data_IF_268548486764
#
_entry.id   IF_268548486764
#
_cell.length_a   1.000
_cell.length_b   1.000
_cell.length_c   1.000
_cell.angle_alpha   90.00
_cell.angle_beta   90.00
_cell.angle_gamma   90.00
#
_symmetry.space_group_name_H-M   'P 1'
#
loop_
_entity.id
_entity.type
_entity.pdbx_description
1 polymer ?
#
# COMPACT_ATOMS: atom_id res chain seq x y z
N UNK A 1 11.61 27.26 11.43
CA UNK A 1 11.74 25.44 11.94
C UNK A 1 10.26 24.68 12.34
N UNK A 2 10.38 23.90 11.52
CA UNK A 2 8.72 23.55 11.66
C UNK A 2 9.09 22.04 12.39
N UNK A 3 8.82 22.23 13.71
CA UNK A 3 8.87 20.96 14.39
C UNK A 3 7.48 20.42 14.11
N UNK A 4 8.22 19.34 13.25
CA UNK A 4 7.30 18.01 13.07
C UNK A 4 6.45 17.38 14.20
N UNK A 5 5.61 17.58 14.97
CA UNK A 5 5.24 16.45 15.67
C UNK A 5 4.76 15.06 15.32
N UNK A 6 6.18 14.55 14.51
CA UNK A 6 6.24 12.89 14.70
C UNK A 6 6.18 12.66 16.52
N UNK A 7 5.03 11.93 16.93
CA UNK A 7 4.45 11.77 18.29
C UNK A 7 5.76 10.24 17.86
N UNK A 8 6.98 10.36 18.94
CA UNK A 8 8.02 9.41 18.84
C UNK A 8 7.57 8.54 19.27
N UNK A 9 7.46 7.00 19.03
CA UNK A 9 6.82 6.11 19.65
C UNK A 9 7.10 6.08 21.03
N UNK A 10 8.11 6.53 21.64
CA UNK A 10 8.25 7.01 23.06
C UNK A 10 7.04 7.72 23.58
N UNK A 11 6.79 9.09 23.05
CA UNK A 11 5.77 9.46 23.37
C UNK A 11 4.41 9.21 23.51
N UNK A 12 4.40 8.04 22.69
CA UNK A 12 2.77 7.38 22.83
C UNK A 12 2.68 5.92 23.97
N UNK A 13 3.88 5.80 24.32
CA UNK A 13 4.09 4.86 25.00
C UNK A 13 3.12 4.90 26.53
N UNK A 14 2.38 6.44 26.56
CA UNK A 14 1.98 5.57 27.98
C UNK A 14 0.55 5.68 27.46
N UNK A 15 -0.02 6.32 26.41
CA UNK A 15 -1.28 6.01 25.77
C UNK A 15 -1.55 4.63 25.41
N UNK A 16 -0.41 3.80 25.46
CA UNK A 16 -0.59 2.57 24.67
C UNK A 16 -0.65 1.30 26.04
N UNK A 17 -1.59 0.41 26.24
CA UNK A 17 -1.34 -0.84 26.61
C UNK A 17 -0.47 -1.94 26.40
N UNK A 18 -0.20 -2.41 27.03
CA UNK A 18 0.93 -3.55 26.60
C UNK A 18 0.56 -4.38 25.42
N UNK A 19 -0.51 -4.52 25.30
CA UNK A 19 -1.44 -5.11 23.89
C UNK A 19 -1.11 -4.39 22.69
N UNK A 20 -1.54 -3.01 23.37
CA UNK A 20 -1.11 -2.23 21.54
C UNK A 20 0.07 -1.97 21.22
N UNK A 21 1.00 -1.90 22.23
CA UNK A 21 2.40 -1.84 21.90
C UNK A 21 2.77 -3.37 21.33
N UNK A 22 2.50 -3.98 21.64
CA UNK A 22 2.94 -5.49 20.91
C UNK A 22 2.55 -5.60 19.24
N UNK A 23 1.33 -5.07 18.99
CA UNK A 23 0.43 -4.78 17.75
C UNK A 23 1.46 -3.97 17.13
N UNK A 24 1.73 -2.87 17.64
CA UNK A 24 2.38 -1.85 17.08
C UNK A 24 4.03 -2.24 16.19
N UNK A 25 4.42 -2.86 17.67
CA UNK A 25 5.76 -3.13 17.66
C UNK A 25 5.51 -4.62 16.20
N UNK A 26 4.89 -5.06 16.30
CA UNK A 26 4.48 -6.19 15.02
C UNK A 26 4.05 -5.16 13.36
N UNK A 27 3.38 -4.29 13.13
CA UNK A 27 3.41 -3.52 12.41
C UNK A 27 4.68 -3.14 11.82
N UNK A 28 5.34 -2.38 12.94
CA UNK A 28 6.52 -2.01 12.06
C UNK A 28 7.99 -2.77 12.16
N UNK A 29 7.49 -4.07 12.47
CA UNK A 29 8.47 -5.63 11.35
C UNK A 29 7.63 -5.85 10.34
N UNK A 30 6.99 -5.27 9.49
CA UNK A 30 6.25 -5.68 8.24
C UNK A 30 6.85 -4.79 7.54
N UNK A 31 7.86 -5.32 5.99
CA UNK A 31 8.00 -4.15 5.40
C UNK A 31 6.61 -4.03 4.15
N UNK A 32 6.52 -2.79 4.05
CA UNK A 32 5.27 -2.91 2.50
C UNK A 32 3.92 -3.02 3.44
N UNK A 33 3.05 -3.02 2.49
CA UNK A 33 1.38 -3.18 2.63
C UNK A 33 0.80 -4.38 3.61
N UNK A 34 0.26 -4.48 4.25
CA UNK A 34 -0.53 -5.38 5.10
C UNK A 34 -2.03 -5.02 4.94
N UNK A 35 -2.79 -6.20 5.06
CA UNK A 35 -4.46 -6.83 5.74
C UNK A 35 -4.29 -6.77 7.43
N UNK A 36 -5.22 -6.65 7.60
CA UNK A 36 -5.52 -7.00 9.21
C UNK A 36 -5.57 -8.48 9.43
N UNK A 37 -5.67 -9.51 8.64
CA UNK A 37 -5.86 -10.62 8.28
C UNK A 37 -4.51 -11.10 8.17
N UNK A 38 -3.75 -10.52 7.55
CA UNK A 38 -2.31 -10.65 7.88
C UNK A 38 -1.43 -10.72 8.68
N UNK A 39 -1.69 -9.21 9.44
CA UNK A 39 -1.59 -8.76 10.93
C UNK A 39 -1.94 -10.00 12.02
N UNK A 40 -2.68 -10.39 11.92
CA UNK A 40 -3.34 -11.22 12.72
C UNK A 40 -2.98 -12.76 12.89
N UNK A 41 -2.74 -13.06 11.38
CA UNK A 41 -2.13 -14.55 11.30
C UNK A 41 -0.59 -14.15 11.81
N UNK A 42 0.25 -13.13 11.81
CA UNK A 42 1.34 -12.35 12.27
C UNK A 42 1.57 -12.55 13.36
N UNK A 43 0.72 -12.31 14.48
CA UNK A 43 0.43 -11.89 15.89
C UNK A 43 0.07 -13.74 16.45
N UNK A 44 -0.68 -14.17 15.87
CA UNK A 44 -0.80 -15.29 16.61
C UNK A 44 0.02 -16.11 16.18
N UNK A 45 0.92 -16.52 15.17
CA UNK A 45 1.64 -17.49 14.71
C UNK A 45 3.25 -17.54 14.93
N UNK A 46 3.31 -16.14 14.76
CA UNK A 46 4.81 -15.82 14.74
C UNK A 46 5.23 -15.00 16.37
N UNK A 47 4.39 -14.43 16.89
CA UNK A 47 4.97 -14.03 18.10
C UNK A 47 3.58 -14.54 19.33
N UNK A 48 2.76 -15.45 19.17
CA UNK A 48 2.39 -16.19 19.99
C UNK A 48 1.18 -15.61 20.52
N UNK A 49 0.62 -14.42 20.33
CA UNK A 49 0.26 -13.42 20.70
C UNK A 49 -1.42 -12.98 19.98
N UNK A 50 -1.96 -13.96 19.88
CA UNK A 50 -3.51 -13.96 19.52
C UNK A 50 -4.35 -12.63 20.05
N UNK A 51 -5.07 -11.87 19.25
CA UNK A 51 -5.83 -10.58 19.93
C UNK A 51 -7.07 -10.87 19.17
N UNK A 52 -8.30 -10.44 19.91
CA UNK A 52 -9.41 -10.33 19.66
C UNK A 52 -9.28 -9.31 17.91
N UNK A 53 -10.49 -9.80 17.09
CA UNK A 53 -10.62 -9.02 16.17
C UNK A 53 -10.72 -7.39 16.36
N UNK A 54 -12.03 -7.55 17.42
CA UNK A 54 -12.47 -6.03 17.83
C UNK A 54 -11.00 -5.16 18.19
N UNK A 55 -10.56 -6.07 19.00
CA UNK A 55 -9.25 -5.24 19.77
C UNK A 55 -8.51 -4.17 18.12
N UNK A 56 -8.42 -5.91 17.47
CA UNK A 56 -7.47 -5.70 16.34
C UNK A 56 -7.79 -4.07 16.05
N UNK A 57 -9.32 -4.18 15.40
CA UNK A 57 -9.40 -3.33 14.64
C UNK A 57 -9.84 -1.60 15.44
N UNK A 58 -9.54 -1.90 16.77
CA UNK A 58 -9.85 -0.88 17.68
C UNK A 58 -8.52 0.10 17.41
N UNK A 59 -7.66 -0.88 17.71
CA UNK A 59 -6.16 -0.54 17.97
C UNK A 59 -5.52 0.16 16.71
N UNK A 60 -5.96 -0.41 15.14
CA UNK A 60 -5.49 0.20 13.88
C UNK A 60 -6.49 1.31 13.59
N UNK A 61 -7.60 1.99 14.01
CA UNK A 61 -8.13 2.67 14.29
C UNK A 61 -7.32 4.11 14.69
N UNK A 62 -7.16 3.57 16.42
CA UNK A 62 -6.20 4.89 16.61
C UNK A 62 -5.35 5.24 16.34
N UNK A 63 -3.98 4.01 15.94
CA UNK A 63 -3.23 4.41 14.62
C UNK A 63 -2.83 5.37 13.62
N UNK A 64 -4.44 4.82 12.97
CA UNK A 64 -4.88 5.62 12.28
C UNK A 64 -4.93 7.50 12.39
N UNK A 65 -5.33 7.45 13.43
CA UNK A 65 -5.50 8.96 14.12
C UNK A 65 -4.28 9.18 14.75
N UNK A 66 -3.33 8.65 15.11
CA UNK A 66 -2.14 9.40 15.42
C UNK A 66 -1.06 9.23 14.59
N UNK A 67 -1.79 8.92 13.09
CA UNK A 67 -0.98 8.42 12.42
C UNK A 67 0.80 7.73 12.06
N UNK A 68 0.43 7.00 12.98
CA UNK A 68 1.74 5.70 13.31
C UNK A 68 0.98 4.81 12.09
N UNK A 69 0.23 4.44 11.32
CA UNK A 69 -0.20 3.85 10.09
C UNK A 69 -1.02 4.37 9.27
N UNK A 70 -0.59 4.27 7.74
CA UNK A 70 -1.62 4.77 7.21
C UNK A 70 -2.67 3.89 6.31
N UNK A 71 -3.64 4.06 5.97
CA UNK A 71 -4.62 3.20 5.14
C UNK A 71 -4.92 3.53 3.58
N UNK A 72 -4.46 2.64 2.70
CA UNK A 72 -4.39 2.43 1.45
C UNK A 72 -5.72 1.68 0.99
N UNK A 73 -6.27 1.95 -0.28
CA UNK A 73 -7.44 1.07 -1.11
C UNK A 73 -6.59 0.70 -2.62
N UNK A 74 -6.62 -0.71 -2.61
CA UNK A 74 -5.89 -1.12 -3.93
C UNK A 74 -7.15 -2.28 -4.24
N UNK A 75 -7.67 -2.09 -5.31
CA UNK A 75 -7.98 -2.82 -6.21
C UNK A 75 -9.68 -3.41 -5.38
N UNK A 76 -10.29 -3.06 -4.54
CA UNK A 76 -11.31 -2.89 -3.68
C UNK A 76 -10.57 -3.19 -2.12
N UNK A 77 -9.34 -3.97 -2.29
CA UNK A 77 -8.85 -4.34 -0.68
C UNK A 77 -8.24 -2.96 -0.07
N UNK A 78 -8.26 -2.84 1.30
CA UNK A 78 -8.24 -2.02 2.40
C UNK A 78 -6.89 -2.82 2.64
N UNK A 79 -5.96 -1.72 2.48
CA UNK A 79 -4.18 -1.76 2.88
C UNK A 79 -3.68 -1.52 3.92
N UNK A 80 -2.76 -1.41 4.82
CA UNK A 80 -2.49 -0.86 5.69
C UNK A 80 -0.87 -0.64 5.26
N UNK A 81 0.01 0.48 5.72
CA UNK A 81 0.98 0.50 6.34
C UNK A 81 1.78 1.41 7.33
N UNK A 82 2.83 0.78 7.75
CA UNK A 82 3.50 1.68 9.18
C UNK A 82 4.13 3.03 8.59
N UNK A 83 3.65 3.99 9.32
CA UNK A 83 4.35 5.73 8.91
C UNK A 83 5.81 5.82 9.30
N UNK A 84 6.68 5.34 8.31
CA UNK A 84 8.20 5.61 8.76
C UNK A 84 8.32 7.54 8.71
N UNK A 85 9.18 7.91 9.01
CA UNK A 85 9.61 9.14 8.35
C UNK A 85 8.97 9.87 7.65
N UNK A 86 7.52 9.98 7.44
CA UNK A 86 6.43 11.00 7.13
C UNK A 86 6.62 10.42 5.28
N UNK A 87 6.34 8.72 5.42
CA UNK A 87 5.99 8.52 4.41
C UNK A 87 6.02 9.12 2.99
N UNK A 88 6.41 9.94 2.51
CA UNK A 88 5.96 10.51 1.18
C UNK A 88 6.80 9.65 0.06
N UNK A 89 6.22 8.84 -0.44
CA UNK A 89 6.25 7.80 -1.80
C UNK A 89 5.61 7.80 -2.74
N UNK A 90 5.38 7.29 -3.45
CA UNK A 90 4.88 6.60 -4.55
C UNK A 90 4.29 5.20 -5.09
N UNK A 91 3.32 4.91 -4.96
CA UNK A 91 2.81 3.94 -5.26
C UNK A 91 2.76 3.90 -6.87
N UNK A 92 3.16 2.74 -7.63
CA UNK A 92 2.82 2.44 -8.79
C UNK A 92 1.52 0.57 -8.86
N UNK A 93 0.26 1.00 -9.48
CA UNK A 93 -0.64 0.07 -9.10
C UNK A 93 -0.92 -0.61 -10.63
N UNK A 94 -1.14 -1.60 -10.65
CA UNK A 94 -1.43 -2.53 -11.94
C UNK A 94 -2.89 -2.81 -11.85
N UNK A 95 -3.74 -2.19 -12.86
CA UNK A 95 -4.86 -2.42 -13.00
C UNK A 95 -5.83 -3.35 -13.57
N UNK A 96 -4.93 -4.41 -13.92
CA UNK A 96 -5.20 -5.86 -14.31
C UNK A 96 -4.53 -6.61 -13.12
N UNK A 97 -3.61 -7.02 -12.37
CA UNK A 97 -3.37 -7.77 -11.59
C UNK A 97 -3.15 -7.40 -9.96
N UNK A 98 -3.52 -5.63 -9.98
CA UNK A 98 -3.35 -5.41 -8.42
C UNK A 98 -2.16 -5.38 -7.83
N UNK A 99 -0.92 -5.66 -8.70
CA UNK A 99 0.23 -5.58 -7.91
C UNK A 99 0.79 -4.08 -7.49
N UNK A 100 0.97 -3.89 -6.18
CA UNK A 100 1.39 -2.66 -6.11
C UNK A 100 3.10 -2.75 -6.16
N UNK A 101 3.79 -1.77 -6.44
CA UNK A 101 5.07 -1.19 -6.33
C UNK A 101 5.43 -0.06 -5.61
N UNK A 102 5.83 0.33 -4.84
CA UNK A 102 6.43 1.16 -4.46
C UNK A 102 7.73 2.20 -4.89
N UNK A 103 7.44 3.49 -5.22
CA UNK A 103 8.54 4.11 -6.50
C UNK A 103 9.23 5.74 -5.47
N UNK A 104 10.45 5.48 -4.90
CA UNK A 104 10.90 6.14 -4.45
C UNK A 104 11.48 7.49 -5.66
N UNK A 105 10.92 8.67 -6.14
CA UNK A 105 11.45 9.35 -6.68
C UNK A 105 11.76 10.85 -6.05
N UNK A 106 12.71 10.95 -6.23
CA UNK A 106 13.24 12.67 -5.21
C UNK A 106 12.72 14.11 -5.71
N UNK A 107 12.38 13.73 -7.35
CA UNK A 107 12.05 14.85 -8.14
C UNK A 107 10.58 15.06 -7.62
N UNK A 108 9.88 13.95 -7.57
CA UNK A 108 8.52 14.27 -7.27
C UNK A 108 8.56 14.60 -5.52
N UNK A 109 8.92 13.97 -4.83
CA UNK A 109 9.00 14.21 -3.56
C UNK A 109 9.78 16.07 -3.23
N UNK A 110 10.40 16.57 -3.97
CA UNK A 110 10.97 17.88 -4.20
C UNK A 110 9.97 18.83 -4.74
N UNK A 111 9.02 18.13 -5.68
CA UNK A 111 8.45 19.11 -6.70
C UNK A 111 7.23 19.75 -5.50
N UNK A 112 6.20 18.20 -4.76
CA UNK A 112 5.35 18.58 -3.73
C UNK A 112 5.85 19.25 -2.38
N UNK A 113 7.13 19.54 -2.18
CA UNK A 113 7.96 20.12 -1.12
C UNK A 113 7.79 21.52 -1.40
N UNK A 114 7.65 21.91 -2.24
CA UNK A 114 8.17 23.49 -3.09
C UNK A 114 6.86 23.97 -3.45
N UNK A 115 5.41 23.08 -3.12
CA UNK A 115 4.44 23.54 -3.52
C UNK A 115 3.82 24.44 -2.50
N UNK A 116 3.85 25.85 -3.07
CA UNK A 116 2.98 26.87 -2.06
C UNK A 116 1.47 26.61 -1.67
N UNK A 117 1.75 26.41 -0.35
CA UNK A 117 -0.08 25.95 -0.44
C UNK A 117 -0.44 27.34 0.71
N UNK A 118 -1.72 27.91 0.13
CA UNK A 118 -1.92 29.18 1.59
C UNK A 118 -3.02 28.47 2.78
N UNK A 119 -2.62 28.80 3.76
CA UNK A 119 -3.09 28.89 4.93
C UNK A 119 -3.49 27.09 5.45
N UNK A 120 -2.10 26.33 4.74
CA UNK A 120 -2.68 25.10 4.61
C UNK A 120 -0.65 24.27 4.73
N UNK A 121 -0.90 23.40 5.97
CA UNK A 121 0.06 22.59 6.04
C UNK A 121 0.25 22.17 5.78
N UNK A 122 1.37 21.17 5.12
CA UNK A 122 1.82 20.18 3.99
C UNK A 122 1.96 18.76 5.32
N UNK A 123 1.57 18.02 5.86
CA UNK A 123 1.92 17.15 6.67
C UNK A 123 2.35 15.86 5.82
N UNK A 124 2.28 15.48 4.93
CA UNK A 124 2.82 14.36 4.19
C UNK A 124 1.86 14.16 2.63
N UNK A 125 2.36 13.55 1.81
CA UNK A 125 1.88 13.18 0.72
C UNK A 125 1.93 11.80 0.02
N UNK A 126 0.62 10.97 -0.77
CA UNK A 126 0.67 9.91 -1.26
C UNK A 126 0.33 10.28 -2.63
N UNK A 127 0.94 9.23 -3.52
CA UNK A 127 0.87 9.77 -5.06
C UNK A 127 0.41 8.16 -5.58
N UNK A 128 -0.44 7.92 -6.12
CA UNK A 128 -0.91 6.57 -6.76
C UNK A 128 -1.01 7.02 -8.54
N UNK A 129 -0.07 6.16 -8.87
CA UNK A 129 0.07 5.83 -10.72
C UNK A 129 -0.52 4.45 -10.92
N UNK A 130 -1.73 4.78 -11.88
CA UNK A 130 -2.28 3.42 -12.36
C UNK A 130 -1.83 2.99 -14.10
N UNK A 131 -1.54 1.96 -13.97
CA UNK A 131 -0.97 0.93 -15.39
C UNK A 131 -1.30 0.24 -15.37
N UNK A 132 -0.16 -0.91 -16.30
CA UNK A 132 0.20 -2.35 -16.54
C UNK A 132 0.98 -2.69 -16.33
N UNK A 133 1.43 -3.40 -15.24
CA UNK A 133 2.93 -4.30 -14.88
C UNK A 133 3.41 -5.12 -16.37
N UNK A 134 4.71 -5.16 -16.35
CA UNK A 134 5.52 -5.74 -17.72
C UNK A 134 4.76 -7.40 -17.56
N UNK A 135 4.63 -7.69 -16.73
CA UNK A 135 3.94 -9.21 -16.55
C UNK A 135 2.71 -9.36 -17.54
N UNK A 136 1.73 -8.18 -17.06
CA UNK A 136 0.55 -8.33 -17.09
C UNK A 136 0.36 -7.77 -19.15
N UNK A 137 1.56 -6.71 -19.45
CA UNK A 137 2.03 -6.29 -21.27
C UNK A 137 2.10 -7.90 -21.40
N UNK A 138 3.06 -8.36 -20.92
CA UNK A 138 3.37 -9.32 -22.25
C UNK A 138 2.62 -10.66 -22.05
N UNK A 139 1.45 -10.60 -21.26
CA UNK A 139 0.34 -11.46 -21.54
C UNK A 139 -0.92 -10.72 -22.30
N UNK A 140 -0.84 -9.80 -22.54
CA UNK A 140 -1.87 -9.21 -23.21
C UNK A 140 -1.47 -9.08 -24.84
N UNK A 141 -0.13 -8.93 -25.12
CA UNK A 141 0.69 -8.82 -26.17
C UNK A 141 0.45 -10.70 -26.76
N UNK A 142 1.03 -11.74 -25.62
CA UNK A 142 0.75 -13.09 -25.94
C UNK A 142 -0.66 -13.36 -26.76
N UNK A 143 -1.37 -12.94 -26.03
CA UNK A 143 -3.03 -13.34 -26.36
C UNK A 143 -3.65 -12.70 -27.67
N UNK A 144 -3.06 -10.90 -27.83
CA UNK A 144 -3.52 -10.39 -28.83
C UNK A 144 -2.89 -11.50 -30.56
N UNK A 145 -1.60 -12.01 -30.05
CA UNK A 145 -1.19 -12.59 -31.18
C UNK A 145 -1.60 -14.04 -31.32
N UNK A 146 -2.19 -14.68 -30.03
CA UNK A 146 -2.69 -16.02 -30.23
C UNK A 146 -4.35 -15.67 -31.70
N UNK A 147 -4.89 -14.42 -31.01
CA UNK A 147 -5.68 -14.83 -31.80
C UNK A 147 -6.08 -13.68 -33.20
N UNK A 148 -4.94 -12.90 -33.63
CA UNK A 148 -4.77 -13.12 -34.65
C UNK A 148 -4.26 -14.38 -35.47
N UNK A 149 -3.29 -14.81 -34.65
CA UNK A 149 -3.36 -16.68 -35.73
C UNK A 149 -4.29 -17.47 -35.72
N UNK A 150 -5.42 -17.38 -34.87
CA UNK A 150 -6.67 -18.07 -34.91
C UNK A 150 -7.37 -17.47 -36.31
N UNK A 151 -7.52 -15.89 -36.14
CA UNK A 151 -8.20 -15.23 -37.11
C UNK A 151 -7.48 -15.48 -38.52
N UNK A 152 -6.66 -15.45 -38.91
CA UNK A 152 -5.69 -16.06 -40.05
C UNK A 152 -6.38 -17.45 -40.28
N UNK A 153 -6.48 -18.31 -39.45
CA UNK A 153 -6.95 -19.28 -39.68
C UNK A 153 -8.10 -20.12 -40.18
N UNK A 154 -9.08 -19.29 -39.41
CA UNK A 154 -10.47 -19.05 -39.83
C UNK A 154 -10.75 -18.72 -41.09
N UNK A 155 -9.66 -17.44 -41.63
CA UNK A 155 -10.04 -16.62 -43.23
C UNK A 155 -9.44 -17.94 -44.23
N UNK A 156 -8.57 -18.46 -44.00
CA UNK A 156 -7.81 -19.74 -45.09
C UNK A 156 -8.66 -20.59 -45.27
N UNK A 157 -9.23 -21.04 -44.39
CA UNK A 157 -10.39 -22.32 -44.39
C UNK A 157 -11.57 -21.97 -45.36
N UNK A 158 -11.94 -20.50 -44.72
CA UNK A 158 -13.47 -19.94 -45.86
C UNK A 158 -12.96 -19.83 -47.01
N UNK A 159 -11.61 -19.92 -47.53
CA UNK A 159 -10.93 -19.19 -49.25
C UNK A 159 -10.58 -20.42 -49.76
N UNK A 160 -11.10 -21.72 -49.18
CA UNK A 160 -11.04 -22.89 -49.74
C UNK A 160 -12.03 -23.88 -50.37
N UNK A 161 -13.25 -23.37 -49.43
CA UNK A 161 -14.48 -24.08 -49.62
C UNK A 161 -15.01 -22.86 -51.23
#
# INVERSE_FOLDING_TARGET
>A
TAEIYTLSLHDALPILASERYTILKAIYGINGHFTLEELNDKLATELGFPVARATLYNTINLFLELRLVTRHRFHGATKYEACYDNNNHCHQICTMCGKVTEIKSPEIKMAVENLHLKRFRKDGFTLYIYGVCSTCQTMITKRKKQEREKNKKVKIDKSKL
#
